data_IF_825763538757
#
_entry.id   IF_825763538757
#
_cell.length_a   1.000
_cell.length_b   1.000
_cell.length_c   1.000
_cell.angle_alpha   90.00
_cell.angle_beta   90.00
_cell.angle_gamma   90.00
#
_symmetry.space_group_name_H-M   'P 1'
#
loop_
_entity.id
_entity.type
_entity.pdbx_description
1 polymer ?
#
# COMPACT_ATOMS: atom_id res chain seq x y z
N UNK A 1 -19.58 26.27 -10.11
CA UNK A 1 -20.64 24.69 -10.09
C UNK A 1 -20.32 23.31 -10.98
N UNK A 2 -19.59 23.68 -11.93
CA UNK A 2 -19.10 21.88 -12.01
C UNK A 2 -18.01 21.55 -11.45
N UNK A 3 -17.24 21.84 -10.27
CA UNK A 3 -16.30 20.57 -9.28
C UNK A 3 -17.42 20.61 -8.05
N UNK A 4 -18.17 21.10 -7.76
CA UNK A 4 -18.94 20.88 -6.13
C UNK A 4 -20.06 19.69 -6.54
N UNK A 5 -20.26 19.83 -7.88
CA UNK A 5 -21.53 18.32 -7.82
C UNK A 5 -20.65 17.35 -8.39
N UNK A 6 -19.21 16.88 -8.75
CA UNK A 6 -18.43 15.72 -8.85
C UNK A 6 -18.19 15.30 -7.64
N UNK A 7 -17.70 16.52 -6.36
CA UNK A 7 -17.30 16.08 -5.09
C UNK A 7 -18.82 15.39 -4.56
N UNK A 8 -20.13 16.05 -4.70
CA UNK A 8 -20.99 15.17 -4.01
C UNK A 8 -21.22 13.44 -4.83
N UNK A 9 -21.33 13.79 -5.99
CA UNK A 9 -21.33 12.76 -6.87
C UNK A 9 -20.61 11.46 -7.00
N UNK A 10 -18.80 12.18 -6.02
CA UNK A 10 -17.91 11.20 -5.51
C UNK A 10 -18.21 10.54 -4.15
N UNK A 11 -18.28 11.54 -3.06
CA UNK A 11 -19.09 11.34 -1.74
C UNK A 11 -20.31 10.03 -1.68
N UNK A 12 -21.05 10.65 -2.34
CA UNK A 12 -22.36 9.29 -2.78
C UNK A 12 -21.46 8.14 -3.05
N UNK A 13 -20.79 8.28 -3.97
CA UNK A 13 -20.38 6.60 -4.57
C UNK A 13 -19.39 6.23 -3.62
N UNK A 14 -18.12 6.90 -3.05
CA UNK A 14 -17.68 6.70 -1.81
C UNK A 14 -18.38 5.58 -0.73
N UNK A 15 -19.26 6.61 -0.50
CA UNK A 15 -20.19 6.05 1.24
C UNK A 15 -21.15 4.83 0.54
N UNK A 16 -21.41 4.59 -0.68
CA UNK A 16 -22.16 3.95 -1.05
C UNK A 16 -21.31 2.44 -1.25
N UNK A 17 -19.72 2.60 -2.21
CA UNK A 17 -19.24 1.45 -2.77
C UNK A 17 -18.52 1.20 -2.16
N UNK A 18 -17.54 2.19 -1.32
CA UNK A 18 -16.16 1.79 -0.58
C UNK A 18 -16.82 1.23 0.75
N UNK A 19 -17.59 1.70 1.33
CA UNK A 19 -17.67 1.31 2.68
C UNK A 19 -18.02 0.57 3.07
N UNK A 20 -19.12 -0.66 2.12
CA UNK A 20 -19.07 -1.82 2.49
C UNK A 20 -18.25 -2.99 1.76
N UNK A 21 -17.78 -2.73 0.69
CA UNK A 21 -15.75 -3.57 0.20
C UNK A 21 -15.29 -3.66 1.14
N UNK A 22 -14.80 -2.93 2.11
CA UNK A 22 -14.15 -3.01 3.43
C UNK A 22 -14.43 -4.72 4.04
N UNK A 23 -15.48 -5.05 3.63
CA UNK A 23 -16.62 -6.06 4.96
C UNK A 23 -16.95 -7.54 3.74
N UNK A 24 -15.67 -8.19 3.61
CA UNK A 24 -15.53 -9.15 3.43
C UNK A 24 -16.20 -9.62 2.04
N UNK A 25 -15.38 -9.87 0.98
CA UNK A 25 -15.02 -11.09 -0.03
C UNK A 25 -14.06 -10.49 -1.63
N UNK A 26 -13.40 -11.83 -1.63
CA UNK A 26 -12.38 -11.16 -2.90
C UNK A 26 -12.88 -11.88 -4.24
N UNK A 27 -13.75 -11.45 -4.16
CA UNK A 27 -14.88 -11.57 -5.68
C UNK A 27 -13.99 -10.81 -6.82
N UNK A 28 -14.12 -11.35 -7.60
CA UNK A 28 -13.41 -10.92 -9.21
C UNK A 28 -14.49 -10.01 -9.15
N UNK A 29 -15.85 -9.25 -9.18
CA UNK A 29 -16.71 -8.37 -9.41
C UNK A 29 -16.10 -7.25 -8.47
N UNK A 30 -15.55 -7.01 -7.52
CA UNK A 30 -15.19 -6.19 -6.75
C UNK A 30 -13.42 -5.45 -6.86
N UNK A 31 -12.63 -6.60 -7.81
CA UNK A 31 -11.94 -6.46 -8.28
C UNK A 31 -12.51 -5.37 -9.71
N UNK A 32 -12.58 -5.72 -10.60
CA UNK A 32 -13.45 -4.96 -11.68
C UNK A 32 -14.10 -3.76 -11.32
N UNK A 33 -14.88 -3.44 -10.15
CA UNK A 33 -15.57 -2.78 -9.65
C UNK A 33 -14.40 -1.13 -9.80
N UNK A 34 -13.62 -1.88 -8.34
CA UNK A 34 -12.32 -0.75 -7.65
C UNK A 34 -11.27 -0.32 -8.95
N UNK A 35 -11.31 -1.22 -10.30
CA UNK A 35 -10.61 -0.94 -11.42
C UNK A 35 -11.14 -0.01 -12.00
N UNK A 36 -12.30 0.33 -12.37
CA UNK A 36 -12.96 0.99 -13.04
C UNK A 36 -13.45 2.59 -12.23
N UNK A 37 -13.18 2.44 -10.92
CA UNK A 37 -13.26 3.61 -9.80
C UNK A 37 -11.81 4.21 -10.17
N UNK A 38 -11.12 3.71 -10.08
CA UNK A 38 -9.76 4.01 -9.91
C UNK A 38 -9.41 4.65 -11.70
N UNK A 39 -9.86 4.01 -12.59
CA UNK A 39 -9.87 4.77 -13.95
C UNK A 39 -10.39 5.89 -14.21
N UNK A 40 -11.84 6.41 -13.35
CA UNK A 40 -12.75 7.35 -13.19
C UNK A 40 -11.87 8.21 -12.42
N UNK A 41 -11.28 8.24 -11.60
CA UNK A 41 -10.84 9.02 -10.62
C UNK A 41 -9.81 9.28 -11.14
N UNK A 42 -8.82 8.67 -11.38
CA UNK A 42 -7.38 8.94 -12.07
C UNK A 42 -7.47 10.05 -12.89
N UNK A 43 -8.34 10.39 -13.72
CA UNK A 43 -8.53 11.09 -14.79
C UNK A 43 -9.24 12.72 -14.16
N UNK A 44 -9.79 12.86 -12.92
CA UNK A 44 -10.24 13.64 -12.21
C UNK A 44 -9.11 14.05 -11.09
N UNK A 45 -8.56 13.47 -10.50
CA UNK A 45 -7.72 13.77 -8.98
C UNK A 45 -6.33 13.44 -9.58
N UNK A 46 -5.09 14.61 -8.65
CA UNK A 46 -3.65 14.66 -8.92
C UNK A 46 -3.83 12.80 -8.36
N UNK A 47 -2.42 12.30 -9.24
CA UNK A 47 -2.09 11.18 -9.08
C UNK A 47 -1.72 10.62 -7.40
N UNK A 48 -1.18 11.85 -6.80
CA UNK A 48 -0.93 11.23 -5.61
C UNK A 48 -2.20 11.61 -4.68
N UNK A 49 -3.86 12.03 -4.86
CA UNK A 49 -4.36 12.45 -3.81
C UNK A 49 -4.93 11.33 -3.42
N UNK A 50 -5.28 11.05 -2.05
CA UNK A 50 -5.44 9.89 -1.18
C UNK A 50 -6.59 9.22 -1.51
N UNK A 51 -7.37 9.69 -2.08
CA UNK A 51 -8.82 8.50 -2.81
C UNK A 51 -7.71 7.25 -3.65
N UNK A 52 -7.33 7.97 -4.66
CA UNK A 52 -6.03 6.92 -5.73
C UNK A 52 -5.22 6.16 -5.15
N UNK A 53 -4.74 6.36 -3.75
CA UNK A 53 -3.13 5.39 -2.96
C UNK A 53 -4.45 4.47 -2.00
N UNK A 54 -5.80 4.86 -1.58
CA UNK A 54 -6.53 4.18 -1.07
C UNK A 54 -7.32 3.27 -2.23
N UNK A 55 -7.90 3.56 -3.07
CA UNK A 55 -8.07 2.55 -4.35
C UNK A 55 -7.26 1.74 -4.76
N UNK A 56 -6.02 2.05 -4.77
CA UNK A 56 -4.90 1.04 -5.40
C UNK A 56 -4.33 0.14 -4.09
N UNK A 57 -4.24 0.46 -3.37
CA UNK A 57 -3.98 -0.02 -1.55
C UNK A 57 -5.29 -1.15 -1.59
N UNK A 58 -6.30 -1.17 -1.52
CA UNK A 58 -7.38 -1.66 -1.68
C UNK A 58 -7.12 -3.21 -2.75
N UNK A 59 -6.66 -2.29 -4.07
CA UNK A 59 -7.17 -3.39 -5.13
C UNK A 59 -5.57 -3.92 -4.77
N UNK A 60 -4.72 -4.04 -4.16
CA UNK A 60 -3.52 -4.69 -3.46
C UNK A 60 -3.77 -5.67 -2.89
N UNK A 61 -4.84 -5.40 -1.91
CA UNK A 61 -5.28 -6.35 -0.73
C UNK A 61 -6.19 -7.32 -1.55
N UNK A 62 -7.38 -7.14 -2.64
CA UNK A 62 -7.74 -8.24 -3.18
C UNK A 62 -7.44 -8.98 -3.77
N UNK A 63 -6.07 -8.45 -4.51
CA UNK A 63 -5.18 -9.08 -5.57
C UNK A 63 -4.17 -10.59 -4.11
N UNK A 64 -3.67 -9.71 -3.10
CA UNK A 64 -3.34 -10.66 -2.41
C UNK A 64 -4.20 -12.20 -1.62
N UNK A 65 -5.39 -11.19 -1.06
CA UNK A 65 -6.49 -12.37 -0.34
C UNK A 65 -6.79 -13.50 -1.69
N UNK A 66 -6.69 -13.62 -3.11
CA UNK A 66 -6.97 -14.57 -3.89
C UNK A 66 -5.73 -15.54 -3.72
N UNK A 67 -6.34 -16.64 -3.94
CA UNK A 67 -5.24 -17.74 -4.03
C UNK A 67 -4.68 -18.43 -5.07
N UNK A 68 -5.21 -17.76 -6.32
CA UNK A 68 -4.33 -17.50 -7.06
C UNK A 68 -4.46 -16.66 -8.02
N UNK A 69 -3.37 -16.28 -8.45
CA UNK A 69 -3.56 -15.17 -9.97
C UNK A 69 -2.93 -15.10 -11.26
N UNK A 70 -3.75 -14.52 -12.25
CA UNK A 70 -3.58 -14.82 -13.21
C UNK A 70 -1.76 -13.88 -14.22
N UNK A 71 -1.46 -14.29 -14.97
CA UNK A 71 0.21 -13.23 -15.23
C UNK A 71 -0.39 -11.93 -15.41
N UNK A 72 -1.21 -11.26 -15.86
CA UNK A 72 -2.12 -10.03 -15.93
C UNK A 72 -2.08 -9.51 -14.55
N UNK A 73 -2.75 -9.91 -13.87
CA UNK A 73 -3.16 -9.89 -12.44
C UNK A 73 -1.33 -9.38 -11.80
N UNK A 74 -1.23 -10.84 -11.84
CA UNK A 74 0.37 -10.52 -10.73
C UNK A 74 0.91 -9.80 -11.87
N UNK A 75 1.51 -8.86 -12.56
CA UNK A 75 1.68 -7.56 -13.05
C UNK A 75 1.00 -6.49 -12.67
N UNK A 76 -0.47 -6.31 -12.60
CA UNK A 76 -1.09 -5.31 -12.14
C UNK A 76 -0.49 -4.94 -11.04
N UNK A 77 -0.85 -6.00 -9.71
CA UNK A 77 -0.63 -6.07 -8.35
C UNK A 77 0.81 -5.22 -8.43
N UNK A 78 2.06 -5.93 -9.07
CA UNK A 78 3.59 -5.24 -9.00
C UNK A 78 3.12 -3.40 -9.29
N UNK A 79 2.62 -3.23 -10.49
CA UNK A 79 2.05 -1.80 -10.73
C UNK A 79 1.39 -1.04 -9.96
N UNK A 80 0.10 -1.49 -8.94
CA UNK A 80 -0.57 -0.78 -8.20
C UNK A 80 0.50 -0.45 -6.81
N UNK A 81 1.41 -1.77 -6.23
CA UNK A 81 2.25 -1.87 -5.35
C UNK A 81 3.49 -0.53 -5.36
N UNK A 82 3.75 -0.58 -7.21
CA UNK A 82 5.18 0.44 -7.19
C UNK A 82 4.51 1.52 -7.16
N UNK A 83 3.39 2.07 -7.81
CA UNK A 83 2.38 3.11 -7.70
C UNK A 83 2.38 3.66 -6.46
N UNK A 84 1.70 2.90 -5.37
CA UNK A 84 1.39 3.51 -4.04
C UNK A 84 2.73 3.61 -3.29
N UNK A 85 3.88 2.63 -3.16
CA UNK A 85 4.97 2.59 -2.65
C UNK A 85 6.19 4.40 -3.05
N UNK A 86 6.02 4.51 -4.42
CA UNK A 86 6.38 5.85 -5.10
C UNK A 86 5.41 7.44 -4.25
N UNK A 87 4.20 6.64 -4.31
CA UNK A 87 3.42 8.26 -3.54
C UNK A 87 3.79 8.09 -1.91
N UNK A 88 3.99 7.15 -1.43
CA UNK A 88 4.70 6.77 -0.18
C UNK A 88 5.36 7.64 0.19
N UNK A 89 6.71 7.71 -0.73
CA UNK A 89 8.30 8.25 -0.53
C UNK A 89 7.61 9.32 -0.14
N UNK A 90 6.84 10.25 -0.86
CA UNK A 90 6.42 11.65 -1.01
C UNK A 90 5.83 12.30 0.21
N UNK A 91 5.12 11.14 0.58
CA UNK A 91 3.83 11.95 1.67
C UNK A 91 4.02 11.38 3.12
N UNK A 92 4.70 10.38 3.32
CA UNK A 92 5.29 10.04 4.43
C UNK A 92 6.43 9.09 4.22
N UNK A 93 7.58 10.20 4.17
CA UNK A 93 8.91 9.31 3.77
C UNK A 93 9.46 8.38 4.87
N UNK A 94 9.12 8.13 6.16
CA UNK A 94 9.47 7.48 7.32
C UNK A 94 9.58 5.57 6.92
N UNK A 95 9.16 5.27 7.72
CA UNK A 95 9.38 3.45 7.59
C UNK A 95 8.06 2.97 8.89
N UNK A 96 7.10 3.58 8.19
CA UNK A 96 6.05 3.00 8.03
C UNK A 96 5.41 1.64 8.28
N UNK A 97 4.35 0.93 8.82
CA UNK A 97 4.04 -0.25 8.60
C UNK A 97 3.75 -0.83 7.37
N UNK A 98 3.03 0.56 7.00
CA UNK A 98 1.79 0.57 5.72
C UNK A 98 2.96 0.39 4.72
N UNK A 99 3.75 0.75 4.43
CA UNK A 99 5.55 0.50 3.26
C UNK A 99 5.93 -0.47 3.63
N UNK A 100 5.95 -1.20 5.22
CA UNK A 100 6.27 -2.77 5.09
C UNK A 100 5.74 -3.48 4.29
N UNK A 101 4.82 -3.29 4.78
CA UNK A 101 3.32 -4.32 4.24
C UNK A 101 3.28 -4.30 2.59
N UNK A 102 3.47 -3.40 2.22
CA UNK A 102 3.25 -3.09 0.67
C UNK A 102 4.70 -3.86 -0.07
N UNK A 103 5.67 -3.34 0.57
CA UNK A 103 6.93 -4.06 0.24
C UNK A 103 7.15 -5.45 -0.03
N UNK A 104 6.62 -6.49 1.19
CA UNK A 104 6.26 -7.72 1.63
C UNK A 104 4.79 -8.24 0.45
N UNK A 105 4.34 -7.77 -0.12
CA UNK A 105 3.31 -8.08 -1.20
C UNK A 105 3.86 -7.82 -2.99
N UNK A 106 4.84 -6.90 -2.67
CA UNK A 106 5.57 -6.52 -4.09
C UNK A 106 6.82 -7.15 -4.01
N UNK A 107 7.48 -8.05 -3.27
CA UNK A 107 8.06 -8.91 -3.45
C UNK A 107 8.26 -10.13 -3.74
N UNK A 108 6.70 -10.49 -2.66
CA UNK A 108 6.24 -11.80 -3.16
C UNK A 108 5.90 -12.29 -4.29
N UNK A 109 5.16 -10.45 -5.22
CA UNK A 109 4.50 -11.11 -6.37
C UNK A 109 5.81 -11.28 -7.41
N UNK A 110 6.54 -9.95 -6.96
CA UNK A 110 8.05 -10.31 -8.33
C UNK A 110 8.66 -11.29 -8.29
N UNK A 111 8.84 -12.20 -7.22
CA UNK A 111 9.86 -13.42 -6.72
C UNK A 111 8.65 -14.77 -7.55
N UNK A 112 6.69 -14.52 -7.37
CA UNK A 112 6.40 -15.62 -8.40
C UNK A 112 6.63 -15.72 -9.49
N UNK A 113 6.57 -14.04 -9.83
CA UNK A 113 6.47 -14.25 -11.78
C UNK A 113 8.30 -14.40 -12.44
N UNK A 114 9.12 -13.92 -11.09
CA UNK A 114 10.83 -14.10 -11.65
C UNK A 114 10.93 -15.96 -11.69
N UNK A 115 10.57 -16.61 -10.65
CA UNK A 115 10.18 -18.04 -10.69
C UNK A 115 9.64 -18.57 -12.05
N UNK A 116 8.24 -18.13 -12.51
CA UNK A 116 7.40 -18.49 -13.63
C UNK A 116 8.68 -18.16 -15.20
N UNK A 117 8.98 -16.92 -15.12
CA UNK A 117 9.69 -16.77 -15.94
C UNK A 117 11.20 -16.97 -16.14
N UNK A 118 11.66 -17.17 -15.11
CA UNK A 118 12.75 -18.48 -15.53
C UNK A 118 12.58 -20.12 -15.70
N UNK A 119 11.78 -21.04 -15.22
CA UNK A 119 11.27 -21.81 -14.94
C UNK A 119 10.67 -22.35 -17.39
N UNK A 120 9.69 -21.09 -17.84
CA UNK A 120 9.60 -21.18 -18.84
C UNK A 120 10.83 -20.34 -19.91
N UNK A 121 12.18 -20.42 -19.24
CA UNK A 121 13.01 -19.78 -19.96
C UNK A 121 12.82 -18.47 -20.85
N UNK A 122 12.07 -17.72 -20.25
CA UNK A 122 12.05 -16.57 -20.61
C UNK A 122 12.94 -15.48 -20.05
N UNK A 123 13.27 -16.00 -18.84
CA UNK A 123 14.59 -14.75 -18.68
C UNK A 123 15.63 -15.50 -18.43
N UNK A 124 17.01 -15.17 -18.46
CA UNK A 124 18.38 -16.12 -17.98
C UNK A 124 18.80 -16.14 -16.45
N UNK A 125 18.97 -17.28 -16.28
CA UNK A 125 19.99 -17.39 -14.94
C UNK A 125 20.50 -16.04 -14.11
N UNK A 126 20.94 -15.30 -15.25
CA UNK A 126 21.86 -14.22 -14.68
C UNK A 126 20.44 -12.84 -14.38
N UNK A 127 19.79 -13.02 -15.57
CA UNK A 127 18.69 -12.02 -14.47
C UNK A 127 17.37 -12.30 -13.83
N UNK A 128 17.58 -14.08 -13.29
CA UNK A 128 16.66 -14.00 -12.47
C UNK A 128 17.66 -13.66 -11.35
N UNK A 129 18.80 -14.24 -11.23
CA UNK A 129 19.66 -13.61 -9.79
C UNK A 129 19.33 -12.25 -9.67
N UNK A 130 19.64 -10.92 -10.76
CA UNK A 130 19.80 -9.83 -10.84
C UNK A 130 18.40 -9.35 -9.71
N UNK A 131 17.12 -9.74 -10.65
CA UNK A 131 15.91 -9.70 -9.81
C UNK A 131 16.04 -9.99 -8.43
N UNK A 132 16.17 -11.18 -7.87
CA UNK A 132 15.90 -12.24 -6.68
C UNK A 132 17.27 -10.89 -5.85
N UNK A 133 18.42 -10.42 -6.13
CA UNK A 133 19.31 -9.27 -5.54
C UNK A 133 18.31 -8.26 -5.37
N UNK A 134 17.29 -7.59 -6.13
CA UNK A 134 17.07 -6.58 -5.80
C UNK A 134 15.83 -6.90 -5.26
N UNK A 135 15.13 -7.90 -4.84
CA UNK A 135 14.26 -8.54 -3.85
C UNK A 135 14.65 -8.21 -2.55
N UNK A 136 15.57 -9.06 -2.49
CA UNK A 136 16.37 -9.10 -0.71
C UNK A 136 16.77 -7.60 -0.31
N UNK A 137 17.22 -6.20 -1.32
CA UNK A 137 17.11 -5.23 -0.70
C UNK A 137 15.82 -4.57 -0.63
N UNK A 138 14.88 -5.00 -1.30
CA UNK A 138 13.89 -4.40 -0.94
C UNK A 138 12.90 -4.88 0.55
N UNK A 139 13.58 -6.76 0.69
CA UNK A 139 13.24 -7.19 1.96
C UNK A 139 14.19 -6.87 3.30
N UNK A 140 14.96 -6.14 2.94
CA UNK A 140 15.73 -5.60 4.21
C UNK A 140 14.98 -4.13 4.78
N UNK A 141 14.51 -3.44 3.34
CA UNK A 141 14.09 -2.23 3.50
C UNK A 141 12.64 -2.63 4.24
N UNK A 142 11.89 -3.43 3.97
CA UNK A 142 10.39 -4.17 4.60
C UNK A 142 10.79 -4.64 5.81
N UNK A 143 11.64 -5.51 6.26
CA UNK A 143 12.16 -5.62 7.75
C UNK A 143 12.81 -3.89 8.22
N UNK A 144 13.41 -2.97 8.39
CA UNK A 144 12.90 -1.70 8.86
C UNK A 144 12.29 -1.29 9.07
N UNK A 145 11.27 -1.04 8.23
CA UNK A 145 9.59 -0.59 7.95
C UNK A 145 8.81 -1.53 9.43
N UNK A 146 8.77 -2.97 9.56
CA UNK A 146 7.96 -3.34 10.14
C UNK A 146 8.52 -3.41 11.63
N UNK A 147 9.38 -3.70 11.66
CA UNK A 147 10.81 -3.61 13.04
C UNK A 147 10.87 -2.00 13.91
N UNK A 148 10.50 -1.28 12.91
CA UNK A 148 11.12 0.64 13.30
C UNK A 148 9.29 1.18 13.58
N UNK A 149 8.35 0.25 13.29
CA UNK A 149 7.20 0.73 13.73
C UNK A 149 7.11 0.28 15.37
N UNK A 150 7.72 -0.37 15.77
CA UNK A 150 7.66 -0.81 17.34
C UNK A 150 8.48 0.30 18.12
N UNK A 151 9.60 0.91 17.27
CA UNK A 151 10.07 2.19 18.19
C UNK A 151 9.61 3.46 17.42
N UNK A 152 8.89 3.58 17.12
CA UNK A 152 7.95 4.81 16.52
C UNK A 152 6.63 5.28 17.96
N UNK A 153 6.03 3.81 18.01
CA UNK A 153 5.35 3.98 19.24
C UNK A 153 5.42 4.01 20.47
N UNK A 154 7.10 3.58 20.74
CA UNK A 154 7.56 4.49 21.94
C UNK A 154 8.29 5.17 22.17
N UNK A 155 8.34 5.72 21.21
CA UNK A 155 8.84 7.26 21.11
C UNK A 155 7.87 8.46 21.13
N UNK A 156 6.45 8.00 20.56
CA UNK A 156 4.96 8.49 20.73
C UNK A 156 4.64 8.51 22.42
N UNK A 157 4.83 7.21 22.65
CA UNK A 157 4.33 6.92 24.04
C UNK A 157 5.41 7.71 25.63
N UNK A 158 6.58 8.03 24.62
CA UNK A 158 8.13 8.75 25.66
C UNK A 158 7.15 10.09 25.71
N UNK A 159 6.93 10.73 24.18
CA UNK A 159 6.19 11.98 23.99
C UNK A 159 5.08 12.44 25.09
N UNK A 160 4.10 11.47 24.72
CA UNK A 160 3.15 11.54 25.49
C UNK A 160 3.20 11.39 27.05
N UNK A 161 4.39 10.82 27.40
CA UNK A 161 4.65 10.34 29.08
C UNK A 161 5.26 11.78 29.65
N UNK A 162 6.16 12.51 28.80
CA UNK A 162 6.53 13.94 28.72
C UNK A 162 5.62 15.26 28.98
N UNK A 163 4.58 15.14 28.47
CA UNK A 163 3.72 16.03 28.42
C UNK A 163 2.41 15.98 29.75
N UNK A 164 2.76 14.68 30.07
CA UNK A 164 1.81 14.13 30.98
C UNK A 164 2.57 14.45 32.83
N UNK A 165 3.85 14.36 32.71
CA UNK A 165 4.21 15.04 33.54
C UNK A 165 3.54 15.97 34.22
N UNK A 166 3.05 17.01 35.36
CA UNK A 166 2.64 18.14 36.04
C UNK A 166 4.07 18.36 36.49
N UNK A 167 4.59 19.41 36.94
CA UNK A 167 5.53 20.14 37.33
C UNK A 167 5.17 20.39 38.81
N UNK A 168 5.34 19.07 39.70
CA UNK A 168 5.43 18.50 40.61
C UNK A 168 7.16 19.19 41.30
N UNK A 169 7.32 20.31 41.33
CA UNK A 169 8.03 21.23 42.08
C UNK A 169 7.69 22.51 42.18
N UNK A 170 6.19 22.93 42.79
CA UNK A 170 6.58 24.22 43.86
C UNK A 170 5.84 23.87 44.64
N UNK A 171 5.67 23.41 45.63
CA UNK A 171 4.87 23.93 46.99
C UNK A 171 5.98 23.25 47.96
N UNK A 172 7.15 23.65 48.42
CA UNK A 172 7.61 23.65 49.76
C UNK A 172 8.72 25.23 50.13
N UNK A 173 7.73 26.05 50.15
CA UNK A 173 8.31 27.02 51.20
C UNK A 173 7.31 27.79 52.07
#
# INVERSE_FOLDING_TARGET
MGREKNIEVFLAYFHHFYLPLQINNSDISDINKLEEMLFHFSRLLHPNHFILVDLMHSLVHLYASRKTLTRPEKERKIQLCTMVLETLVKIDPGYTKWRGTLLQELIHTVMLVSKEDHSKRRITTKEFHKRLSMCAKKLDEAKKCLMGGFTNETHEIRRYRRIRKPNEKSDQK
#
